data_IF_021835104687
#
_entry.id   IF_021835104687
#
_cell.length_a   1.000
_cell.length_b   1.000
_cell.length_c   1.000
_cell.angle_alpha   90.00
_cell.angle_beta   90.00
_cell.angle_gamma   90.00
#
_symmetry.space_group_name_H-M   'P 1'
#
loop_
_entity.id
_entity.type
_entity.pdbx_description
1 polymer ?
#
# COMPACT_ATOMS: atom_id res chain seq x y z
N UNK A 1 -47.59 40.03 25.44
CA UNK A 1 -48.06 38.69 25.14
C UNK A 1 -47.40 38.09 23.88
N UNK A 2 -46.89 39.57 22.77
CA UNK A 2 -47.09 39.28 21.57
C UNK A 2 -45.44 39.13 21.17
N UNK A 3 -44.67 39.34 22.43
CA UNK A 3 -43.09 39.42 21.59
C UNK A 3 -42.62 38.29 21.54
N UNK A 4 -42.92 36.80 22.86
CA UNK A 4 -41.95 35.80 22.54
C UNK A 4 -42.75 34.67 21.25
N UNK A 5 -44.21 35.38 21.04
CA UNK A 5 -44.81 34.53 19.76
C UNK A 5 -43.65 34.89 18.21
N UNK A 6 -43.14 36.21 18.57
CA UNK A 6 -42.52 36.21 17.34
C UNK A 6 -41.34 35.49 17.05
N UNK A 7 -40.41 35.61 18.00
CA UNK A 7 -38.88 34.99 18.60
C UNK A 7 -39.07 33.06 17.65
N UNK A 8 -40.36 32.36 18.38
CA UNK A 8 -40.58 31.37 17.58
C UNK A 8 -40.51 31.11 16.70
N UNK A 9 -41.24 32.43 15.68
CA UNK A 9 -42.10 31.96 14.73
C UNK A 9 -40.03 32.18 13.44
N UNK A 10 -39.76 33.26 14.01
CA UNK A 10 -38.25 33.43 13.53
C UNK A 10 -37.42 32.22 13.05
N UNK A 11 -37.26 31.50 14.50
CA UNK A 11 -36.41 30.43 14.58
C UNK A 11 -36.78 29.28 13.37
N UNK A 12 -37.99 29.27 13.88
CA UNK A 12 -38.57 27.65 13.29
C UNK A 12 -38.47 27.97 11.51
N UNK A 13 -38.84 29.46 11.12
CA UNK A 13 -38.75 30.00 9.38
C UNK A 13 -36.98 29.30 9.30
N UNK A 14 -36.01 29.76 10.19
CA UNK A 14 -34.70 29.72 9.80
C UNK A 14 -34.24 28.02 9.65
N UNK A 15 -35.03 27.37 10.29
CA UNK A 15 -34.92 25.76 10.65
C UNK A 15 -35.34 25.57 9.36
N UNK A 16 -36.85 25.38 8.85
CA UNK A 16 -37.66 25.05 7.86
C UNK A 16 -36.55 25.43 6.66
N UNK A 17 -36.10 27.10 7.00
CA UNK A 17 -35.53 27.20 4.95
C UNK A 17 -34.20 26.42 5.06
N UNK A 18 -33.15 26.05 6.49
CA UNK A 18 -31.83 25.38 6.33
C UNK A 18 -32.12 24.18 5.95
N UNK A 19 -33.15 23.18 6.36
CA UNK A 19 -33.55 22.33 6.15
C UNK A 19 -33.66 21.56 4.31
N UNK A 20 -34.82 23.08 4.32
CA UNK A 20 -35.31 23.18 3.04
C UNK A 20 -34.08 23.52 1.80
N UNK A 21 -33.44 24.36 2.40
CA UNK A 21 -31.92 24.67 1.35
C UNK A 21 -31.19 22.97 1.13
N UNK A 22 -30.98 22.73 2.81
CA UNK A 22 -29.81 21.27 2.72
C UNK A 22 -30.45 20.17 2.19
N UNK A 23 -31.93 19.65 2.05
CA UNK A 23 -32.72 18.58 1.08
C UNK A 23 -32.63 19.22 -0.21
N UNK A 24 -33.01 20.91 -1.15
CA UNK A 24 -32.74 20.81 -1.78
C UNK A 24 -31.26 20.99 -2.63
N UNK A 25 -30.08 21.30 -1.88
CA UNK A 25 -28.87 20.70 -2.51
C UNK A 25 -28.42 19.36 -2.52
N UNK A 26 -28.50 18.69 -1.46
CA UNK A 26 -28.56 17.44 -1.77
C UNK A 26 -29.17 16.16 -2.13
N UNK A 27 -30.41 17.00 -2.72
CA UNK A 27 -31.36 16.46 -4.37
C UNK A 27 -30.70 17.09 -5.25
N UNK A 28 -29.76 17.57 -5.53
CA UNK A 28 -29.38 18.22 -6.68
C UNK A 28 -27.85 17.67 -7.30
N UNK A 29 -27.51 17.31 -5.29
CA UNK A 29 -26.15 16.54 -5.93
C UNK A 29 -26.10 15.03 -5.64
N UNK A 30 -27.71 14.36 -5.38
CA UNK A 30 -28.09 13.05 -6.03
C UNK A 30 -28.52 12.83 -6.73
N UNK A 31 -29.57 13.74 -7.64
CA UNK A 31 -30.10 13.99 -8.90
C UNK A 31 -29.10 13.90 -10.12
N UNK A 32 -27.54 14.31 -9.90
CA UNK A 32 -26.43 14.19 -10.84
C UNK A 32 -25.53 12.92 -10.65
N UNK A 33 -25.68 12.55 -9.22
CA UNK A 33 -25.47 10.90 -8.88
C UNK A 33 -26.02 10.08 -9.80
N UNK A 34 -27.56 10.22 -9.64
CA UNK A 34 -27.93 9.23 -10.30
C UNK A 34 -28.05 9.11 -11.61
N UNK A 35 -28.08 10.49 -12.75
CA UNK A 35 -27.46 10.57 -13.50
C UNK A 35 -26.67 10.42 -14.61
N UNK A 36 -25.39 10.08 -13.69
CA UNK A 36 -24.48 9.59 -13.99
C UNK A 36 -24.52 8.11 -13.53
N UNK A 37 -25.00 7.62 -12.77
CA UNK A 37 -25.59 6.12 -12.63
C UNK A 37 -26.03 5.58 -13.66
N UNK A 38 -27.22 6.18 -14.07
CA UNK A 38 -28.24 6.05 -15.13
C UNK A 38 -27.76 6.17 -16.39
N UNK A 39 -26.35 6.85 -16.44
CA UNK A 39 -26.23 6.44 -17.89
C UNK A 39 -24.98 5.52 -18.21
N UNK A 40 -24.64 4.33 -17.13
CA UNK A 40 -23.68 3.62 -17.10
C UNK A 40 -24.84 2.03 -17.03
N UNK A 41 -25.99 1.77 -18.04
CA UNK A 41 -25.94 0.55 -18.75
C UNK A 41 -27.56 0.75 -19.61
N UNK A 42 -27.76 -0.21 -20.49
CA UNK A 42 -27.06 -1.64 -20.70
C UNK A 42 -26.64 -1.56 -21.99
N UNK A 43 -26.26 -2.97 -22.44
CA UNK A 43 -25.32 -3.71 -23.44
C UNK A 43 -23.85 -3.81 -23.14
N UNK A 44 -23.09 -5.21 -23.67
CA UNK A 44 -23.33 -6.39 -24.16
C UNK A 44 -22.57 -7.21 -23.84
N UNK A 45 -22.96 -8.42 -23.53
CA UNK A 45 -22.59 -9.73 -23.21
C UNK A 45 -20.79 -9.50 -22.93
N UNK A 46 -20.82 -10.10 -21.49
CA UNK A 46 -18.99 -10.08 -20.84
C UNK A 46 -18.70 -11.27 -21.77
N UNK A 47 -18.01 -10.78 -22.74
CA UNK A 47 -16.50 -11.46 -23.39
C UNK A 47 -15.68 -10.38 -22.83
N UNK A 48 -15.39 -10.87 -21.54
CA UNK A 48 -13.71 -10.50 -21.33
C UNK A 48 -13.42 -9.20 -22.16
N UNK A 49 -13.53 -7.72 -21.84
CA UNK A 49 -12.64 -6.61 -22.31
C UNK A 49 -12.51 -5.44 -21.24
N UNK A 50 -12.05 -5.87 -20.38
CA UNK A 50 -11.11 -4.92 -19.77
C UNK A 50 -10.12 -4.49 -20.70
N UNK A 51 -9.32 -3.46 -20.96
CA UNK A 51 -8.00 -3.27 -21.87
C UNK A 51 -7.58 -4.17 -21.31
N UNK A 52 -6.34 -4.94 -21.83
CA UNK A 52 -5.41 -5.79 -21.61
C UNK A 52 -4.30 -4.88 -20.48
N UNK A 53 -4.54 -5.00 -19.22
CA UNK A 53 -3.69 -4.75 -18.40
C UNK A 53 -2.51 -5.67 -18.28
N UNK A 54 -1.33 -4.81 -18.87
CA UNK A 54 -0.32 -5.42 -19.05
C UNK A 54 0.10 -6.48 -17.84
N UNK A 55 0.17 -7.41 -17.74
CA UNK A 55 0.36 -8.45 -16.31
C UNK A 55 2.28 -9.26 -16.98
N UNK A 56 3.14 -8.59 -15.90
CA UNK A 56 4.28 -9.29 -15.70
C UNK A 56 4.45 -10.55 -14.84
N UNK A 57 4.66 -11.68 -15.50
CA UNK A 57 4.74 -12.97 -15.25
C UNK A 57 5.90 -12.90 -14.32
N UNK A 58 5.96 -13.27 -13.14
CA UNK A 58 7.03 -13.45 -11.80
C UNK A 58 7.69 -14.72 -11.88
N UNK A 59 8.27 -15.39 -13.04
CA UNK A 59 9.84 -16.39 -13.52
C UNK A 59 10.67 -15.98 -12.91
N UNK A 60 11.40 -16.72 -12.51
CA UNK A 60 12.69 -17.09 -11.64
C UNK A 60 13.52 -16.34 -12.86
N UNK A 61 13.63 -16.38 -14.22
CA UNK A 61 14.11 -15.71 -14.98
C UNK A 61 13.94 -14.05 -15.31
N UNK A 62 12.24 -13.88 -14.55
CA UNK A 62 12.01 -12.59 -14.96
C UNK A 62 13.00 -12.04 -13.93
N UNK A 63 13.00 -12.41 -12.75
CA UNK A 63 13.39 -11.94 -11.29
C UNK A 63 15.27 -11.73 -11.86
N UNK A 64 15.15 -13.06 -12.21
CA UNK A 64 16.88 -12.54 -12.85
C UNK A 64 17.26 -11.75 -13.41
N UNK A 65 16.22 -10.53 -13.71
CA UNK A 65 17.06 -9.31 -14.63
C UNK A 65 16.89 -8.29 -14.38
N UNK A 66 16.36 -8.59 -12.93
CA UNK A 66 16.85 -7.35 -11.30
C UNK A 66 17.88 -8.08 -10.69
N UNK A 67 19.15 -7.81 -11.32
CA UNK A 67 20.37 -8.31 -10.36
C UNK A 67 21.66 -7.16 -10.23
N UNK A 68 21.03 -6.15 -10.30
CA UNK A 68 22.04 -4.95 -9.74
C UNK A 68 21.80 -4.39 -8.63
N UNK A 69 22.73 -3.78 -7.88
CA UNK A 69 22.44 -2.23 -7.09
C UNK A 69 21.38 -1.34 -7.19
N UNK A 70 21.20 -1.23 -8.61
CA UNK A 70 20.34 0.43 -8.95
C UNK A 70 19.27 -0.65 -9.73
N UNK A 71 19.01 -2.40 -9.63
CA UNK A 71 17.44 -3.08 -9.74
C UNK A 71 17.86 -4.20 -9.42
N UNK A 72 17.59 -4.25 -8.26
CA UNK A 72 17.48 -5.39 -7.40
C UNK A 72 16.39 -5.98 -6.69
N UNK A 73 16.18 -7.31 -7.07
CA UNK A 73 14.76 -8.02 -6.63
C UNK A 73 15.25 -9.67 -6.40
N UNK A 74 14.43 -9.76 -4.90
CA UNK A 74 14.96 -10.93 -4.53
C UNK A 74 13.97 -12.09 -4.19
N UNK A 75 14.02 -13.29 -3.98
CA UNK A 75 12.88 -14.54 -3.93
C UNK A 75 13.20 -14.77 -2.23
N UNK A 76 12.22 -14.45 -1.30
CA UNK A 76 12.43 -15.40 -0.34
C UNK A 76 11.08 -15.42 0.26
N UNK A 77 11.33 -17.19 0.51
CA UNK A 77 10.37 -18.02 0.61
C UNK A 77 9.42 -18.29 -0.21
N UNK A 78 9.82 -18.41 -1.79
CA UNK A 78 8.78 -17.86 -2.71
C UNK A 78 8.03 -16.76 -3.21
N UNK A 79 8.56 -16.20 -2.40
CA UNK A 79 8.13 -14.55 -2.86
C UNK A 79 8.81 -13.87 -3.31
N UNK A 80 8.35 -12.71 -4.50
CA UNK A 80 9.40 -11.90 -5.13
C UNK A 80 9.49 -10.74 -3.97
N UNK A 81 10.37 -10.09 -4.53
CA UNK A 81 10.36 -8.13 -3.35
C UNK A 81 11.22 -7.85 -4.55
N UNK A 82 10.99 -6.29 -4.11
CA UNK A 82 11.65 -5.18 -5.01
C UNK A 82 12.69 -4.72 -3.56
N UNK A 83 13.13 -4.53 -3.67
CA UNK A 83 14.40 -4.30 -2.45
C UNK A 83 15.40 -3.09 -2.95
N UNK A 84 15.68 -2.43 -4.09
CA UNK A 84 16.56 -1.51 -4.73
C UNK A 84 16.91 -0.28 -3.50
N UNK A 85 15.57 0.21 -3.40
CA UNK A 85 15.65 1.16 -2.34
C UNK A 85 15.78 1.04 -1.46
N UNK A 86 15.79 -0.26 -0.89
CA UNK A 86 15.97 -0.83 0.43
C UNK A 86 17.64 -1.06 0.56
N UNK A 87 18.03 -0.98 0.09
CA UNK A 87 19.66 -1.50 0.12
C UNK A 87 20.45 -0.45 0.66
N UNK A 88 20.60 0.45 1.12
CA UNK A 88 21.26 1.72 1.52
C UNK A 88 20.90 1.85 2.71
N UNK A 89 19.13 1.82 3.31
CA UNK A 89 18.59 1.95 4.22
C UNK A 89 18.83 0.10 5.15
N UNK A 90 19.00 -0.51 4.67
CA UNK A 90 19.07 -1.81 5.45
C UNK A 90 20.37 -1.52 6.53
N UNK A 91 19.70 -2.10 7.80
CA UNK A 91 20.71 -2.31 9.04
C UNK A 91 21.87 -2.93 8.67
N UNK A 92 21.53 -4.13 8.32
CA UNK A 92 22.77 -4.77 7.91
C UNK A 92 23.73 -4.04 6.96
N UNK A 93 23.73 -3.32 6.28
CA UNK A 93 24.27 -2.04 5.11
C UNK A 93 23.79 -3.06 3.63
N UNK A 94 23.78 -2.62 2.95
CA UNK A 94 23.85 -2.88 0.92
C UNK A 94 24.57 -4.10 1.03
N UNK A 95 25.54 -4.40 1.62
CA UNK A 95 26.71 -5.63 1.12
C UNK A 95 26.06 -6.94 1.48
N UNK A 96 25.15 -6.53 2.45
CA UNK A 96 24.19 -7.67 3.21
C UNK A 96 23.17 -8.53 2.09
N UNK A 97 22.89 -7.17 1.05
CA UNK A 97 21.69 -8.01 0.08
C UNK A 97 22.10 -7.67 -1.08
N UNK A 98 22.81 -6.94 -1.57
CA UNK A 98 23.38 -6.87 -3.12
C UNK A 98 23.91 -7.87 -3.35
N UNK A 99 24.29 -9.27 -2.75
CA UNK A 99 24.98 -10.48 -3.45
C UNK A 99 23.86 -11.06 -3.96
N UNK A 100 22.62 -10.76 -3.81
CA UNK A 100 21.36 -11.84 -3.97
C UNK A 100 20.15 -11.01 -4.79
N UNK A 101 20.87 -9.81 -5.34
CA UNK A 101 20.16 -9.42 -6.67
C UNK A 101 19.88 -10.44 -7.93
N UNK A 102 18.58 -10.62 -8.31
CA UNK A 102 18.16 -11.65 -9.06
C UNK A 102 18.20 -12.96 -8.58
N UNK A 103 18.44 -13.61 -7.16
CA UNK A 103 18.73 -14.33 -6.90
C UNK A 103 17.34 -14.84 -5.36
N UNK A 104 17.52 -16.44 -5.29
CA UNK A 104 17.05 -16.81 -4.01
C UNK A 104 17.55 -16.31 -2.61
N UNK A 105 17.06 -15.54 -2.07
CA UNK A 105 18.00 -14.81 -0.54
C UNK A 105 16.87 -15.61 0.42
N UNK A 106 16.65 -16.42 0.43
CA UNK A 106 16.04 -17.33 1.54
C UNK A 106 16.51 -17.52 2.43
N UNK A 107 17.62 -18.25 2.65
CA UNK A 107 18.49 -18.67 3.16
C UNK A 107 19.51 -18.00 4.01
N UNK A 108 19.80 -16.34 3.14
CA UNK A 108 20.35 -15.38 3.70
C UNK A 108 19.84 -14.79 4.50
N UNK A 109 18.65 -14.59 4.30
CA UNK A 109 17.42 -13.57 5.59
C UNK A 109 16.90 -14.69 6.71
N UNK A 110 17.14 -16.16 6.71
CA UNK A 110 16.77 -16.73 7.83
C UNK A 110 17.94 -16.77 8.50
N UNK A 111 19.01 -16.75 8.47
CA UNK A 111 20.47 -16.75 8.61
C UNK A 111 20.78 -15.50 9.10
N UNK A 112 20.45 -14.67 8.66
CA UNK A 112 21.37 -13.06 8.44
C UNK A 112 22.79 -13.31 8.41
N UNK A 113 23.19 -14.36 6.94
CA UNK A 113 24.49 -15.07 6.63
C UNK A 113 24.88 -15.32 7.85
N UNK A 114 24.55 -16.24 8.62
CA UNK A 114 24.88 -16.92 9.94
C UNK A 114 24.95 -15.83 10.68
N UNK A 115 24.70 -14.74 10.98
CA UNK A 115 24.60 -14.14 12.52
C UNK A 115 23.34 -13.79 13.30
N UNK A 116 22.36 -14.68 13.00
CA UNK A 116 20.73 -15.10 13.58
C UNK A 116 20.01 -14.69 13.18
N UNK A 117 18.81 -13.94 13.38
CA UNK A 117 17.68 -13.95 12.78
C UNK A 117 17.08 -13.09 12.66
N UNK A 118 16.45 -12.54 11.62
CA UNK A 118 15.18 -11.26 11.39
C UNK A 118 14.86 -11.14 13.15
N UNK A 119 14.37 -9.70 13.13
CA UNK A 119 13.04 -9.24 13.99
C UNK A 119 11.63 -9.16 13.17
N UNK A 120 10.86 -9.45 14.18
CA UNK A 120 9.36 -8.93 13.73
C UNK A 120 9.36 -7.81 12.72
N UNK A 121 9.82 -7.06 13.61
CA UNK A 121 9.69 -5.71 12.15
C UNK A 121 10.40 -5.80 11.28
N UNK A 122 11.72 -6.90 11.39
CA UNK A 122 12.31 -6.77 9.33
C UNK A 122 11.65 -7.64 9.19
N UNK A 123 10.74 -8.56 9.12
CA UNK A 123 9.54 -9.07 8.56
C UNK A 123 7.98 -8.09 8.05
N UNK A 124 7.80 -7.62 9.09
CA UNK A 124 7.09 -6.63 8.56
C UNK A 124 7.74 -5.52 7.43
N UNK A 125 8.94 -4.85 7.48
CA UNK A 125 9.73 -4.79 6.25
C UNK A 125 9.59 -4.91 5.12
N UNK A 126 10.17 -6.19 5.50
CA UNK A 126 10.48 -7.14 3.71
C UNK A 126 8.68 -7.37 3.59
N UNK A 127 7.89 -7.41 4.21
CA UNK A 127 5.92 -7.70 3.50
C UNK A 127 5.72 -6.19 2.64
N UNK A 128 6.02 -5.00 3.37
CA UNK A 128 5.97 -3.60 2.25
C UNK A 128 6.61 -4.01 1.30
N UNK A 129 7.49 -4.41 0.63
CA UNK A 129 8.51 -4.56 -0.69
C UNK A 129 7.60 -6.13 -1.16
N UNK A 130 6.72 -6.54 -0.79
CA UNK A 130 6.17 -7.36 -1.71
C UNK A 130 5.54 -7.49 -2.89
N UNK A 131 6.16 -8.04 -4.00
CA UNK A 131 5.55 -7.74 -5.47
C UNK A 131 4.74 -8.70 -5.99
N UNK A 132 5.18 -9.71 -5.12
CA UNK A 132 3.33 -11.35 -5.47
C UNK A 132 4.78 -12.51 -5.07
N UNK A 133 4.19 -13.83 -5.36
CA UNK A 133 4.26 -15.29 -5.11
C UNK A 133 5.02 -15.17 -6.52
N UNK A 134 6.43 -16.33 -6.22
CA UNK A 134 6.87 -16.71 -7.84
C UNK A 134 6.02 -17.30 -8.79
N UNK A 135 6.00 -17.28 -10.03
CA UNK A 135 4.70 -17.90 -10.97
C UNK A 135 3.69 -17.10 -11.40
N UNK A 136 3.35 -16.08 -10.19
CA UNK A 136 2.22 -15.14 -10.02
C UNK A 136 2.31 -14.17 -11.53
N UNK A 137 1.34 -13.96 -11.79
CA UNK A 137 0.85 -12.39 -12.85
C UNK A 137 0.49 -10.99 -11.96
N UNK A 138 1.33 -10.27 -12.28
CA UNK A 138 1.27 -9.12 -11.11
C UNK A 138 1.07 -7.82 -11.99
N UNK A 139 0.42 -6.69 -12.07
CA UNK A 139 0.32 -5.72 -12.78
C UNK A 139 1.44 -4.69 -12.65
N UNK A 140 2.19 -3.83 -13.10
CA UNK A 140 3.14 -2.87 -12.92
C UNK A 140 2.52 -1.98 -11.93
N UNK A 141 1.63 -1.68 -11.56
CA UNK A 141 1.59 -1.15 -10.41
C UNK A 141 1.92 -1.70 -9.44
N UNK A 142 1.97 -2.56 -8.66
CA UNK A 142 2.23 -3.44 -8.08
C UNK A 142 3.89 -3.37 -7.44
N UNK A 143 4.78 -3.49 -8.38
CA UNK A 143 6.20 -3.26 -8.71
C UNK A 143 6.08 -2.00 -8.51
N UNK A 144 5.68 -0.94 -8.61
CA UNK A 144 5.58 0.25 -8.74
C UNK A 144 5.38 0.91 -7.22
N UNK A 145 4.72 -0.08 -6.67
CA UNK A 145 4.46 0.27 -5.05
C UNK A 145 5.14 -0.20 -4.13
N UNK A 146 5.92 -1.32 -4.91
CA UNK A 146 7.12 -2.08 -3.77
C UNK A 146 8.59 -1.43 -3.90
N UNK A 147 8.49 -0.80 -5.33
CA UNK A 147 9.89 -0.17 -5.53
C UNK A 147 9.33 1.58 -4.35
N UNK A 148 8.36 2.19 -4.58
CA UNK A 148 8.04 3.37 -3.86
C UNK A 148 8.40 3.38 -1.93
N UNK A 149 8.09 1.89 -1.55
CA UNK A 149 7.51 1.69 -0.45
C UNK A 149 9.45 1.61 0.05
N UNK A 150 10.13 0.88 -0.60
CA UNK A 150 11.73 0.42 -0.54
C UNK A 150 12.29 1.71 -0.53
N UNK A 151 12.21 2.98 -1.31
CA UNK A 151 12.67 3.71 -0.98
C UNK A 151 12.20 5.02 0.09
N UNK A 152 11.29 4.70 1.27
CA UNK A 152 10.90 5.47 1.92
C UNK A 152 10.25 5.14 3.03
N UNK A 153 10.85 3.41 3.85
CA UNK A 153 10.50 2.94 4.46
C UNK A 153 11.44 3.51 5.69
N UNK A 154 10.48 4.31 6.79
CA UNK A 154 11.18 5.07 7.97
C UNK A 154 12.05 4.25 8.67
N UNK A 155 13.46 4.41 8.44
CA UNK A 155 14.15 3.80 9.47
C UNK A 155 13.61 4.15 11.10
N UNK A 156 12.57 2.78 11.63
CA UNK A 156 11.94 3.14 13.46
C UNK A 156 13.08 2.48 14.23
N UNK A 157 14.08 3.48 14.19
CA UNK A 157 14.98 4.00 14.79
C UNK A 157 14.44 4.04 16.16
N UNK A 158 14.08 3.37 16.81
CA UNK A 158 13.73 3.49 18.39
C UNK A 158 13.98 2.21 18.95
N UNK A 159 14.99 2.19 19.36
CA UNK A 159 15.94 1.72 20.76
C UNK A 159 14.84 1.60 21.45
N UNK A 160 14.07 0.65 21.73
CA UNK A 160 13.16 0.34 23.57
C UNK A 160 15.12 0.14 24.22
N UNK A 161 15.25 1.01 24.39
CA UNK A 161 16.19 1.77 25.67
C UNK A 161 15.23 2.51 26.74
N UNK A 162 14.73 1.26 27.96
CA UNK A 162 14.25 0.89 28.76
C UNK A 162 13.53 -0.03 29.27
N UNK A 163 14.20 -0.99 30.13
CA UNK A 163 14.07 -0.84 31.52
C UNK A 163 15.67 -1.42 32.30
N UNK A 164 16.23 -0.98 32.67
CA UNK A 164 17.21 -1.05 34.06
C UNK A 164 16.73 -1.66 35.16
N UNK A 165 17.54 -2.90 36.00
CA UNK A 165 17.07 -3.10 37.06
C UNK A 165 16.62 -4.87 37.29
N UNK A 166 17.93 -5.77 38.14
CA UNK A 166 18.63 -5.29 39.22
C UNK A 166 19.70 -6.48 39.39
N UNK A 167 21.07 -6.18 39.36
CA UNK A 167 22.34 -6.86 39.59
C UNK A 167 21.34 -7.02 41.45
N UNK A 168 21.33 -8.61 41.92
CA UNK A 168 21.92 -8.67 43.24
C UNK A 168 21.53 -10.27 43.77
#
# INVERSE_FOLDING_TARGET
MKKELLIGIVGSLLVLAGAGYYTMHYRAQTAQLDALMKRAAPSTNIQNSSPPVSVITLTKEEIAKHNSASDCWIIVQGSAYAVTGFLNIHPGGAAAIAPYCGADATQAFLTQGGQGTHSAVADQQLATLLIGKVGAQVAPTAIQKADINAATIPFSGEREDENERDDD
#
